data_IF_481274509720
#
_entry.id   IF_481274509720
#
_cell.length_a   1.000
_cell.length_b   1.000
_cell.length_c   1.000
_cell.angle_alpha   90.00
_cell.angle_beta   90.00
_cell.angle_gamma   90.00
#
_symmetry.space_group_name_H-M   'P 1'
#
loop_
_entity.id
_entity.type
_entity.pdbx_description
1 polymer ?
#
# COMPACT_ATOMS: atom_id res chain seq x y z
N UNK A 1 -12.08 -4.27 33.61
CA UNK A 1 -11.70 -2.83 34.82
C UNK A 1 -10.86 -2.32 33.65
N UNK A 2 -10.91 -1.15 33.58
CA UNK A 2 -9.65 -0.38 33.06
C UNK A 2 -8.48 -0.32 33.45
N UNK A 3 -7.45 -0.64 32.95
CA UNK A 3 -5.42 -0.68 33.12
C UNK A 3 -5.60 1.07 33.34
N UNK A 4 -4.84 1.18 34.25
CA UNK A 4 -3.80 2.61 34.54
C UNK A 4 -2.54 2.80 33.68
N UNK A 5 -2.40 3.35 32.77
CA UNK A 5 -1.02 3.63 32.32
C UNK A 5 0.07 4.53 32.47
N UNK A 6 1.13 4.65 33.06
CA UNK A 6 1.99 5.52 33.83
C UNK A 6 2.93 5.79 32.51
N UNK A 7 3.26 6.68 32.01
CA UNK A 7 4.12 7.28 31.05
C UNK A 7 5.26 8.14 31.68
N UNK A 8 6.46 8.00 31.37
CA UNK A 8 7.52 8.91 31.88
C UNK A 8 7.64 9.86 30.59
N UNK A 9 7.62 10.83 30.72
CA UNK A 9 8.07 11.58 29.85
C UNK A 9 9.00 12.71 30.45
N UNK A 10 9.88 13.56 29.57
CA UNK A 10 10.46 14.87 30.36
C UNK A 10 9.27 16.34 30.45
N UNK A 11 10.22 17.40 31.19
CA UNK A 11 9.40 18.40 31.67
C UNK A 11 9.05 18.43 30.09
N UNK A 12 9.59 18.91 29.11
CA UNK A 12 9.07 20.13 27.88
C UNK A 12 8.62 19.18 27.14
N UNK A 13 8.43 17.15 27.18
CA UNK A 13 7.73 16.54 25.89
C UNK A 13 6.04 16.79 27.01
N UNK A 14 6.04 16.92 28.37
CA UNK A 14 5.27 17.14 28.77
C UNK A 14 3.89 18.32 28.24
N UNK A 15 4.63 19.56 28.69
CA UNK A 15 4.63 21.07 28.11
C UNK A 15 3.59 20.55 26.80
N UNK A 16 4.77 19.80 25.72
CA UNK A 16 4.09 20.47 24.17
C UNK A 16 2.96 19.77 24.36
N UNK A 17 2.84 18.46 24.72
CA UNK A 17 1.62 17.45 24.69
C UNK A 17 0.31 17.84 25.60
N UNK A 18 0.53 18.69 26.44
CA UNK A 18 -0.47 19.76 27.32
C UNK A 18 -0.99 20.68 26.74
N UNK A 19 -0.12 21.73 25.96
CA UNK A 19 -0.67 22.77 24.90
C UNK A 19 -1.50 21.96 23.59
N UNK A 20 -0.55 21.08 22.68
CA UNK A 20 -1.88 20.28 21.93
C UNK A 20 -2.81 19.86 22.56
N UNK A 21 -3.58 18.91 23.81
CA UNK A 21 -4.03 19.07 24.31
C UNK A 21 -5.38 19.48 24.64
N UNK A 22 -4.91 21.16 25.03
CA UNK A 22 -5.60 22.49 25.11
C UNK A 22 -6.05 23.00 23.49
N UNK A 23 -5.50 22.64 23.01
CA UNK A 23 -5.55 23.33 21.59
C UNK A 23 -6.82 22.74 20.86
N UNK A 24 -6.36 21.15 20.92
CA UNK A 24 -7.65 20.18 20.96
C UNK A 24 -8.57 19.86 21.39
N UNK A 25 -9.05 21.06 22.58
CA UNK A 25 -10.10 20.97 23.90
C UNK A 25 -10.57 19.84 23.91
N UNK A 26 -9.16 18.84 24.39
CA UNK A 26 -9.84 17.44 24.96
C UNK A 26 -8.75 17.74 26.61
N UNK A 27 -9.05 16.94 27.70
CA UNK A 27 -8.35 16.10 28.70
C UNK A 27 -7.42 15.86 28.07
N UNK A 28 -6.18 16.06 28.74
CA UNK A 28 -4.97 15.33 28.70
C UNK A 28 -4.80 14.02 28.57
N UNK A 29 -5.41 13.10 29.92
CA UNK A 29 -5.97 11.89 29.51
C UNK A 29 -6.79 10.97 28.13
N UNK A 30 -7.51 11.86 28.05
CA UNK A 30 -8.00 12.08 26.50
C UNK A 30 -7.44 11.63 25.18
N UNK A 31 -6.80 12.86 25.04
CA UNK A 31 -6.03 13.42 24.44
C UNK A 31 -4.59 12.47 23.93
N UNK A 32 -3.82 11.56 24.92
CA UNK A 32 -3.07 11.35 25.36
C UNK A 32 -3.30 9.52 24.78
N UNK A 33 -4.47 9.11 25.53
CA UNK A 33 -5.15 7.95 25.07
C UNK A 33 -5.06 7.91 23.22
N UNK A 34 -6.10 8.87 22.89
CA UNK A 34 -6.31 8.84 21.66
C UNK A 34 -5.08 9.24 20.52
N UNK A 35 -3.80 9.31 20.95
CA UNK A 35 -3.02 9.30 20.39
C UNK A 35 -2.00 8.18 20.05
N UNK A 36 -1.90 7.32 21.28
CA UNK A 36 -1.86 5.77 21.83
C UNK A 36 -2.39 5.17 20.84
N UNK A 37 -3.88 5.16 20.83
CA UNK A 37 -4.36 4.16 19.68
C UNK A 37 -4.37 4.65 18.36
N UNK A 38 -3.88 5.53 17.96
CA UNK A 38 -4.22 5.97 16.22
C UNK A 38 -2.33 5.50 16.55
N UNK A 39 -1.58 5.82 17.44
CA UNK A 39 0.39 5.21 17.34
C UNK A 39 0.21 3.98 16.56
N UNK A 40 -0.33 3.09 17.89
CA UNK A 40 -0.87 1.52 17.86
C UNK A 40 -1.12 1.26 16.25
N UNK A 41 -2.12 1.38 16.01
CA UNK A 41 -3.12 1.43 14.29
C UNK A 41 -2.16 1.39 13.45
N UNK A 42 -1.33 2.86 13.31
CA UNK A 42 -0.47 3.04 12.36
C UNK A 42 0.59 2.17 12.42
N UNK A 43 1.23 1.72 13.44
CA UNK A 43 2.35 0.48 13.70
C UNK A 43 1.83 -0.43 12.74
N UNK A 44 0.88 -1.06 13.24
CA UNK A 44 -0.06 -2.36 13.21
C UNK A 44 -0.47 -2.38 11.09
N UNK A 45 -0.40 -0.80 11.05
CA UNK A 45 -0.56 -1.01 9.59
C UNK A 45 0.50 -0.64 8.76
N UNK A 46 1.91 -0.03 8.95
CA UNK A 46 3.12 -0.19 8.80
C UNK A 46 3.28 -2.04 8.73
N UNK A 47 3.42 -2.45 9.50
CA UNK A 47 3.92 -3.96 10.01
C UNK A 47 3.11 -4.52 8.26
N UNK A 48 1.42 -4.86 8.13
CA UNK A 48 0.71 -5.17 7.50
C UNK A 48 1.46 -4.74 5.67
N UNK A 49 1.52 -3.47 5.94
CA UNK A 49 2.23 -2.94 4.39
C UNK A 49 3.75 -3.42 4.14
N UNK A 50 4.50 -3.69 5.16
CA UNK A 50 5.67 -4.28 4.77
C UNK A 50 5.98 -5.53 4.64
N UNK A 51 4.50 -6.33 5.04
CA UNK A 51 4.33 -7.28 4.86
C UNK A 51 3.55 -7.74 3.25
N UNK A 52 2.75 -6.75 2.93
CA UNK A 52 2.24 -6.90 1.26
C UNK A 52 3.64 -6.67 0.49
N UNK A 53 4.41 -5.60 1.23
CA UNK A 53 5.03 -5.53 0.13
C UNK A 53 6.34 -6.39 -0.58
N UNK A 54 6.63 -7.52 0.54
CA UNK A 54 7.56 -8.55 0.90
C UNK A 54 6.09 -9.43 -0.04
N UNK A 55 5.10 -9.60 -0.13
CA UNK A 55 4.02 -10.96 -0.96
C UNK A 55 4.25 -9.97 -2.33
N UNK A 56 3.90 -8.61 -2.84
CA UNK A 56 4.30 -8.34 -3.96
C UNK A 56 5.85 -8.51 -4.68
N UNK A 57 6.73 -8.06 -3.93
CA UNK A 57 7.73 -8.61 -4.46
C UNK A 57 8.26 -10.44 -4.51
N UNK A 58 7.45 -11.10 -3.75
CA UNK A 58 8.03 -12.25 -4.23
C UNK A 58 7.23 -12.65 -5.48
N UNK A 59 5.64 -12.31 -5.59
CA UNK A 59 5.05 -12.73 -6.20
C UNK A 59 5.29 -12.16 -7.68
N UNK A 60 5.86 -10.85 -7.91
CA UNK A 60 6.55 -10.16 -9.33
C UNK A 60 7.59 -11.59 -9.40
N UNK A 61 8.83 -12.11 -8.96
CA UNK A 61 9.74 -12.44 -9.18
C UNK A 61 9.73 -13.45 -9.07
N UNK A 62 8.52 -14.65 -8.50
CA UNK A 62 8.03 -15.62 -9.27
C UNK A 62 7.21 -16.04 -10.56
N UNK A 63 6.24 -14.57 -11.03
CA UNK A 63 5.98 -14.70 -12.16
C UNK A 63 6.90 -14.12 -13.11
N UNK A 64 7.76 -13.69 -12.96
CA UNK A 64 9.41 -13.35 -13.99
C UNK A 64 10.14 -14.26 -14.34
N UNK A 65 10.20 -15.34 -13.17
CA UNK A 65 11.09 -16.58 -13.19
C UNK A 65 10.19 -17.55 -14.51
N UNK A 66 8.93 -17.45 -14.22
CA UNK A 66 7.94 -18.39 -14.81
C UNK A 66 8.03 -18.36 -16.06
N UNK A 67 7.13 -16.70 -16.30
CA UNK A 67 7.81 -16.48 -17.94
C UNK A 67 8.97 -16.95 -18.28
N UNK A 68 10.09 -16.71 -17.70
CA UNK A 68 11.81 -17.03 -18.20
C UNK A 68 12.01 -18.60 -18.52
N UNK A 69 11.52 -19.40 -17.73
CA UNK A 69 11.22 -20.54 -18.03
C UNK A 69 10.66 -21.20 -18.86
N UNK A 70 9.32 -20.84 -19.31
CA UNK A 70 8.30 -21.26 -19.93
C UNK A 70 9.06 -20.79 -21.43
N UNK A 71 9.54 -19.66 -22.09
CA UNK A 71 10.29 -19.48 -22.72
C UNK A 71 11.51 -20.02 -22.91
N UNK A 72 12.15 -20.66 -21.83
CA UNK A 72 13.70 -21.72 -22.34
C UNK A 72 12.89 -22.97 -22.97
N UNK A 73 11.58 -23.03 -22.18
CA UNK A 73 11.17 -24.44 -22.76
C UNK A 73 10.44 -24.70 -24.33
N UNK A 74 10.00 -23.10 -24.68
CA UNK A 74 9.52 -23.36 -26.09
C UNK A 74 10.90 -23.71 -26.93
N UNK A 75 9.95 -24.56 -28.13
CA UNK A 75 11.01 -24.58 -29.11
C UNK A 75 11.15 -23.31 -29.69
N UNK A 76 12.97 -23.97 -29.96
CA UNK A 76 14.01 -23.10 -30.18
C UNK A 76 13.40 -21.68 -31.59
N UNK A 77 12.90 -22.95 -32.76
CA UNK A 77 11.81 -21.97 -33.62
C UNK A 77 11.00 -21.16 -33.83
N UNK A 78 10.24 -21.76 -32.49
CA UNK A 78 9.04 -20.62 -32.30
C UNK A 78 8.87 -19.80 -31.72
N UNK A 79 10.03 -19.77 -30.63
CA UNK A 79 10.34 -18.43 -29.33
C UNK A 79 9.56 -17.40 -29.93
N UNK A 80 10.33 -16.67 -30.80
CA UNK A 80 10.09 -15.65 -31.43
C UNK A 80 8.73 -14.87 -31.56
N UNK A 81 8.26 -16.16 -32.57
CA UNK A 81 6.66 -16.32 -32.78
C UNK A 81 5.67 -16.03 -31.30
N UNK A 82 5.87 -17.01 -30.53
CA UNK A 82 5.16 -17.44 -29.14
C UNK A 82 5.46 -16.19 -28.18
N UNK A 83 6.60 -15.49 -28.29
CA UNK A 83 6.94 -14.21 -27.49
C UNK A 83 6.21 -13.08 -28.31
N UNK A 84 6.20 -12.70 -29.46
CA UNK A 84 5.30 -11.88 -29.53
C UNK A 84 3.71 -11.38 -29.92
N UNK A 85 3.24 -13.02 -29.97
CA UNK A 85 1.67 -13.34 -29.32
C UNK A 85 1.56 -13.01 -28.33
N UNK A 86 2.55 -13.47 -27.58
CA UNK A 86 2.56 -13.15 -25.43
C UNK A 86 2.32 -12.15 -25.42
N UNK A 87 2.92 -10.83 -25.95
CA UNK A 87 3.25 -9.55 -25.50
C UNK A 87 1.97 -8.70 -26.13
N UNK A 88 1.39 -9.37 -27.58
CA UNK A 88 -0.23 -9.02 -27.94
C UNK A 88 -1.11 -9.10 -26.96
N UNK A 89 -1.29 -10.86 -26.36
CA UNK A 89 -2.09 -10.68 -25.74
C UNK A 89 -2.01 -10.02 -24.08
N UNK A 90 -0.79 -9.79 -23.76
CA UNK A 90 -0.69 -8.92 -22.30
C UNK A 90 -0.90 -7.66 -22.75
N UNK A 91 -0.65 -6.83 -23.80
CA UNK A 91 -1.47 -5.60 -24.14
C UNK A 91 -3.05 -4.95 -24.14
N UNK A 92 -3.64 -5.97 -24.86
CA UNK A 92 -4.95 -6.41 -25.00
C UNK A 92 -5.49 -6.62 -23.71
N UNK A 93 -4.98 -7.77 -22.70
CA UNK A 93 -5.32 -7.90 -21.36
C UNK A 93 -5.13 -6.41 -20.33
N UNK A 94 -4.30 -5.58 -20.62
CA UNK A 94 -3.98 -4.57 -19.95
C UNK A 94 -4.76 -3.48 -19.92
N UNK A 95 -4.59 -3.34 -21.69
CA UNK A 95 -5.57 -2.26 -21.57
C UNK A 95 -6.84 -2.10 -20.86
N UNK A 96 -7.51 -3.23 -20.81
CA UNK A 96 -9.03 -3.74 -20.25
C UNK A 96 -9.01 -3.10 -19.03
N UNK A 97 -7.83 -2.88 -17.97
CA UNK A 97 -7.60 -2.35 -17.06
C UNK A 97 -6.60 -0.35 -17.04
N UNK A 98 -6.21 -0.52 -18.04
CA UNK A 98 -5.37 0.72 -17.81
C UNK A 98 -5.59 1.74 -19.00
N UNK A 99 -6.20 1.66 -20.00
CA UNK A 99 -6.38 2.04 -21.19
C UNK A 99 -7.92 2.89 -20.58
N UNK A 100 -9.04 2.45 -19.89
CA UNK A 100 -10.09 2.77 -19.13
C UNK A 100 -10.11 4.36 -18.74
N UNK A 101 -8.85 5.27 -18.75
CA UNK A 101 -8.64 6.44 -18.15
C UNK A 101 -8.52 7.43 -18.89
N UNK A 102 -8.75 7.25 -20.60
CA UNK A 102 -9.59 7.78 -21.50
C UNK A 102 -10.53 7.83 -21.96
N UNK A 103 -12.04 7.32 -21.09
CA UNK A 103 -12.95 7.17 -21.54
C UNK A 103 -13.99 7.89 -20.47
N UNK A 104 -12.88 8.31 -19.26
CA UNK A 104 -13.70 9.05 -18.31
C UNK A 104 -13.89 10.44 -18.15
N UNK A 105 -13.02 11.19 -18.91
CA UNK A 105 -13.39 13.06 -19.02
C UNK A 105 -14.22 13.01 -20.22
N UNK A 106 -14.82 12.49 -21.28
CA UNK A 106 -15.63 13.36 -22.06
C UNK A 106 -17.13 13.30 -21.52
N UNK A 107 -17.76 12.60 -20.56
CA UNK A 107 -18.96 12.09 -20.25
C UNK A 107 -19.32 13.78 -18.67
N UNK A 108 -18.23 14.40 -18.56
CA UNK A 108 -18.40 15.68 -17.48
C UNK A 108 -18.42 16.42 -17.92
N UNK A 109 -17.93 16.86 -19.25
CA UNK A 109 -18.03 17.95 -20.14
C UNK A 109 -19.29 18.66 -20.64
N UNK A 110 -20.41 17.90 -20.71
CA UNK A 110 -21.39 18.33 -20.87
C UNK A 110 -22.64 18.17 -19.97
N UNK A 111 -22.92 19.41 -18.98
CA UNK A 111 -23.77 19.60 -18.60
C UNK A 111 -23.83 21.63 -18.60
#
# INVERSE_FOLDING_TARGET
MSKQLYIRVSDIEFSQVQELAKSAGLPLATFVKTRYEIGKENAQNMQNFEAQMLINRELFRLAATSIHILYKLSPADKRAEILDKAKQDAINQTSTFFDGDSTGNESEISE
#
